data_IF_982397817514
#
_entry.id   IF_982397817514
#
_cell.length_a   1.000
_cell.length_b   1.000
_cell.length_c   1.000
_cell.angle_alpha   90.00
_cell.angle_beta   90.00
_cell.angle_gamma   90.00
#
_symmetry.space_group_name_H-M   'P 1'
#
loop_
_entity.id
_entity.type
_entity.pdbx_description
1 polymer ?
#
# COMPACT_ATOMS: atom_id res chain seq x y z
N UNK A 1 10.86 -11.62 -23.41
CA UNK A 1 11.89 -10.76 -23.02
C UNK A 1 12.16 -10.68 -21.79
N UNK A 2 13.65 -10.73 -21.52
CA UNK A 2 13.95 -10.36 -19.74
C UNK A 2 14.86 -8.71 -20.26
N UNK A 3 14.36 -7.86 -19.18
CA UNK A 3 15.74 -6.89 -18.87
C UNK A 3 16.73 -6.54 -17.64
N UNK A 4 17.72 -6.44 -17.55
CA UNK A 4 18.72 -6.44 -15.99
C UNK A 4 18.82 -4.97 -15.82
N UNK A 5 18.39 -4.13 -14.89
CA UNK A 5 18.77 -2.92 -14.68
C UNK A 5 19.55 -3.12 -13.73
N UNK A 6 21.26 -2.05 -13.60
CA UNK A 6 21.67 -1.84 -13.53
C UNK A 6 21.56 -0.47 -12.44
N UNK A 7 21.62 -0.21 -11.16
CA UNK A 7 21.82 0.69 -10.53
C UNK A 7 22.37 0.35 -9.10
N UNK A 8 23.19 1.17 -8.45
CA UNK A 8 24.63 0.92 -7.79
C UNK A 8 24.70 -0.74 -7.39
N UNK A 9 26.17 -0.95 -7.01
CA UNK A 9 26.71 -2.45 -7.04
C UNK A 9 25.72 -3.63 -6.69
N UNK A 10 25.40 -4.55 -7.08
CA UNK A 10 24.31 -5.39 -6.75
C UNK A 10 22.98 -5.74 -7.53
N UNK A 11 22.30 -4.57 -8.07
CA UNK A 11 21.30 -4.74 -8.64
C UNK A 11 20.77 -5.63 -9.99
N UNK A 12 21.28 -6.67 -10.04
CA UNK A 12 20.96 -7.62 -10.83
C UNK A 12 19.26 -8.09 -11.02
N UNK A 13 18.98 -7.00 -11.73
CA UNK A 13 17.14 -7.46 -11.59
C UNK A 13 16.90 -8.17 -13.33
N UNK A 14 16.73 -9.24 -12.86
CA UNK A 14 16.51 -10.32 -14.68
C UNK A 14 14.64 -10.65 -14.23
N UNK A 15 14.43 -9.91 -14.57
CA UNK A 15 12.57 -10.11 -14.67
C UNK A 15 11.87 -9.52 -15.62
N UNK A 16 10.76 -10.36 -16.29
CA UNK A 16 9.47 -10.27 -16.99
C UNK A 16 9.57 -8.69 -17.48
N UNK A 17 9.24 -8.87 -18.78
CA UNK A 17 8.81 -6.88 -19.26
C UNK A 17 7.52 -6.06 -18.99
N UNK A 18 6.56 -7.48 -18.06
CA UNK A 18 5.59 -7.05 -17.40
C UNK A 18 5.77 -6.76 -15.93
N UNK A 19 6.53 -7.13 -15.37
CA UNK A 19 6.67 -7.16 -14.05
C UNK A 19 7.28 -6.06 -13.50
N UNK A 20 6.21 -5.55 -12.46
CA UNK A 20 5.84 -3.83 -12.01
C UNK A 20 7.05 -3.79 -11.32
N UNK A 21 7.56 -2.30 -11.75
CA UNK A 21 8.52 -1.86 -10.60
C UNK A 21 8.14 -0.30 -9.60
N UNK A 22 8.51 -0.47 -8.67
CA UNK A 22 8.02 0.74 -7.74
C UNK A 22 9.45 1.79 -8.24
N UNK A 23 8.65 2.94 -8.75
CA UNK A 23 9.60 3.58 -9.16
C UNK A 23 8.86 5.44 -8.11
N UNK A 24 9.69 6.37 -8.14
CA UNK A 24 9.07 7.53 -7.30
C UNK A 24 7.83 7.93 -8.18
N UNK A 25 7.38 7.71 -8.95
CA UNK A 25 6.40 8.09 -10.05
C UNK A 25 5.05 7.26 -9.60
N UNK A 26 5.40 6.19 -8.87
CA UNK A 26 4.67 4.71 -9.02
C UNK A 26 4.87 3.54 -9.79
N UNK A 27 3.89 2.77 -10.13
CA UNK A 27 4.56 1.53 -10.67
C UNK A 27 4.31 1.77 -11.86
N UNK A 28 5.90 1.01 -12.68
CA UNK A 28 5.97 0.73 -13.73
C UNK A 28 6.49 -0.20 -14.49
N UNK A 29 6.13 -0.92 -15.58
CA UNK A 29 6.48 -2.32 -15.71
C UNK A 29 7.70 -1.93 -16.42
N UNK A 30 8.44 -3.33 -16.31
CA UNK A 30 9.98 -3.19 -16.61
C UNK A 30 10.49 -2.43 -17.77
N UNK A 31 9.68 -3.45 -18.76
CA UNK A 31 9.96 -3.08 -20.01
C UNK A 31 10.05 -1.37 -20.49
N UNK A 32 9.19 -1.04 -19.82
CA UNK A 32 8.74 0.66 -20.20
C UNK A 32 9.95 1.70 -19.24
N UNK A 33 10.66 0.61 -18.20
CA UNK A 33 11.46 1.75 -17.51
C UNK A 33 12.80 2.06 -18.59
N UNK A 34 13.24 3.30 -18.19
CA UNK A 34 14.05 4.31 -19.06
C UNK A 34 15.81 4.20 -17.97
N UNK A 35 16.83 4.72 -18.86
CA UNK A 35 18.08 5.49 -18.25
C UNK A 35 17.56 6.51 -17.25
N UNK A 36 17.82 6.79 -16.18
CA UNK A 36 17.37 7.88 -15.57
C UNK A 36 16.29 7.76 -14.75
N UNK A 37 15.81 6.58 -14.60
CA UNK A 37 14.25 6.68 -13.63
C UNK A 37 14.97 6.29 -12.36
N UNK A 38 14.09 6.83 -11.59
CA UNK A 38 14.19 6.13 -10.69
C UNK A 38 13.06 4.99 -9.64
N UNK A 39 14.62 3.85 -8.88
CA UNK A 39 13.65 3.25 -8.39
C UNK A 39 13.56 2.67 -7.17
N UNK A 40 12.94 2.72 -6.39
CA UNK A 40 12.83 2.49 -5.02
C UNK A 40 13.59 0.75 -4.73
N UNK A 41 14.50 0.76 -3.92
CA UNK A 41 14.90 -0.67 -3.18
C UNK A 41 14.30 -1.18 -2.00
N UNK A 42 14.13 -2.16 -1.22
CA UNK A 42 13.44 -2.44 -0.09
C UNK A 42 14.41 -2.06 0.77
N UNK A 43 15.48 -2.01 0.99
CA UNK A 43 16.55 -1.25 2.02
C UNK A 43 16.63 0.29 2.01
N UNK A 44 16.69 0.95 1.21
CA UNK A 44 16.54 2.33 1.45
C UNK A 44 15.28 2.93 1.05
N UNK A 45 15.13 3.97 1.94
CA UNK A 45 14.24 4.95 2.10
C UNK A 45 14.36 5.53 0.50
N UNK A 46 15.73 6.55 0.25
CA UNK A 46 16.06 6.98 -1.30
C UNK A 46 16.03 6.15 -2.10
N UNK A 47 15.07 6.68 -3.40
CA UNK A 47 15.43 5.78 -4.64
C UNK A 47 16.64 5.70 -5.68
N UNK A 48 17.06 4.86 -5.98
CA UNK A 48 18.52 5.05 -6.78
C UNK A 48 18.41 4.85 -8.17
N UNK A 49 18.85 5.62 -8.74
CA UNK A 49 19.16 6.46 -10.41
C UNK A 49 19.26 4.97 -11.60
N UNK A 50 18.23 4.61 -12.64
CA UNK A 50 18.82 3.31 -13.04
C UNK A 50 20.00 4.29 -14.18
N UNK A 51 20.75 3.28 -14.20
CA UNK A 51 22.40 4.10 -15.20
C UNK A 51 22.52 3.10 -16.33
N UNK A 52 21.38 1.75 -16.68
CA UNK A 52 21.52 1.02 -17.61
C UNK A 52 20.93 0.21 -17.33
N UNK A 53 20.51 -0.27 -18.89
CA UNK A 53 20.08 -1.31 -19.25
C UNK A 53 19.68 -2.23 -20.43
N UNK A 54 19.96 -3.82 -19.68
CA UNK A 54 20.79 -5.03 -20.35
C UNK A 54 19.51 -6.11 -21.01
N UNK A 55 19.61 -5.58 -21.95
CA UNK A 55 17.75 -7.02 -22.57
C UNK A 55 18.87 -8.06 -22.21
N UNK A 56 18.59 -9.24 -22.27
CA UNK A 56 18.89 -10.69 -21.83
C UNK A 56 18.04 -11.24 -23.19
N UNK A 57 17.56 -11.39 -23.69
CA UNK A 57 16.44 -12.01 -24.72
C UNK A 57 15.35 -13.13 -24.04
N UNK A 58 15.08 -13.89 -24.64
CA UNK A 58 14.20 -14.81 -23.87
C UNK A 58 14.79 -15.78 -23.02
N UNK A 59 14.57 -16.07 -22.07
CA UNK A 59 14.88 -17.09 -20.77
C UNK A 59 13.81 -17.99 -20.13
N UNK A 60 14.24 -18.57 -19.59
CA UNK A 60 13.02 -19.33 -18.87
C UNK A 60 13.20 -18.77 -17.32
N UNK A 61 11.68 -18.62 -17.39
CA UNK A 61 11.10 -17.83 -15.81
C UNK A 61 10.82 -18.60 -14.79
N UNK A 62 11.17 -18.17 -13.43
CA UNK A 62 10.89 -19.22 -12.53
C UNK A 62 9.92 -17.94 -11.61
N UNK A 63 8.78 -18.60 -10.95
CA UNK A 63 7.90 -18.07 -10.34
C UNK A 63 8.48 -18.25 -8.82
N UNK A 64 8.77 -17.06 -7.92
CA UNK A 64 9.30 -17.49 -6.07
C UNK A 64 8.03 -17.59 -5.40
N UNK A 65 7.50 -18.15 -4.67
CA UNK A 65 6.47 -18.17 -3.77
C UNK A 65 6.89 -17.59 -2.67
N UNK A 66 5.81 -16.79 -1.72
CA UNK A 66 6.21 -17.11 -0.41
C UNK A 66 5.41 -17.26 0.59
N UNK A 67 5.43 -17.64 1.60
CA UNK A 67 4.40 -18.48 2.71
C UNK A 67 3.24 -17.66 2.75
N UNK A 68 3.15 -16.24 2.91
CA UNK A 68 2.01 -15.69 2.82
C UNK A 68 1.58 -15.37 1.02
N UNK A 69 1.74 -15.92 0.53
CA UNK A 69 0.74 -16.05 -1.15
C UNK A 69 1.40 -14.81 -1.90
N UNK A 70 2.42 -13.89 -1.53
CA UNK A 70 3.16 -13.11 -2.57
C UNK A 70 3.99 -14.16 -3.53
N UNK A 71 4.27 -13.81 -4.75
CA UNK A 71 5.26 -14.52 -5.54
C UNK A 71 5.36 -12.98 -6.66
N UNK A 72 7.01 -13.94 -7.07
CA UNK A 72 7.76 -13.09 -8.29
C UNK A 72 7.95 -13.66 -8.98
N UNK A 73 8.23 -12.92 -10.01
CA UNK A 73 9.06 -13.57 -11.35
C UNK A 73 10.15 -13.13 -11.61
N UNK A 74 11.26 -14.12 -12.41
CA UNK A 74 12.21 -13.73 -12.66
C UNK A 74 13.22 -14.87 -13.12
N UNK A 75 14.69 -14.63 -13.55
CA UNK A 75 15.43 -15.41 -14.22
C UNK A 75 16.18 -16.19 -13.02
N UNK A 76 16.99 -16.94 -13.27
CA UNK A 76 18.36 -17.68 -12.52
C UNK A 76 19.13 -17.02 -11.65
N UNK A 77 19.46 -15.66 -12.48
CA UNK A 77 20.32 -15.03 -12.56
C UNK A 77 19.83 -13.78 -11.55
N UNK A 78 18.39 -13.76 -11.26
CA UNK A 78 18.09 -12.91 -10.31
C UNK A 78 18.66 -12.86 -8.82
N UNK A 79 19.02 -11.55 -8.43
CA UNK A 79 19.67 -11.38 -7.11
C UNK A 79 18.81 -11.18 -5.80
N UNK A 80 18.82 -11.81 -4.71
CA UNK A 80 17.62 -11.43 -3.67
C UNK A 80 18.49 -11.45 -2.27
N UNK A 81 18.18 -10.55 -1.43
CA UNK A 81 18.79 -10.53 -0.01
C UNK A 81 17.86 -11.27 0.11
N UNK A 82 18.65 -11.86 1.26
CA UNK A 82 17.82 -13.30 2.27
C UNK A 82 19.11 -13.24 2.96
N UNK A 83 17.55 -13.67 4.23
CA UNK A 83 18.32 -14.17 5.57
C UNK A 83 18.33 -16.17 5.44
N UNK A 84 19.07 -16.93 6.31
CA UNK A 84 18.40 -17.59 6.92
C UNK A 84 17.79 -18.05 8.48
N UNK A 85 17.46 -19.26 8.47
CA UNK A 85 16.68 -19.19 9.80
C UNK A 85 17.56 -18.66 11.25
N UNK A 86 19.00 -19.05 11.11
CA UNK A 86 20.15 -18.44 11.93
C UNK A 86 20.33 -16.99 12.31
N UNK A 87 20.29 -16.30 11.02
CA UNK A 87 20.24 -15.06 10.78
C UNK A 87 19.52 -14.43 11.22
N UNK A 88 18.20 -14.71 11.33
CA UNK A 88 16.60 -14.17 11.56
C UNK A 88 16.31 -14.08 13.05
N UNK A 89 17.20 -14.93 13.89
CA UNK A 89 17.82 -15.69 15.02
C UNK A 89 18.69 -14.49 15.76
N UNK A 90 20.03 -14.28 15.11
CA UNK A 90 20.84 -13.41 15.09
C UNK A 90 20.13 -12.02 15.49
N UNK A 91 19.35 -11.43 14.14
CA UNK A 91 19.00 -10.12 14.06
C UNK A 91 17.86 -9.99 14.77
N UNK A 92 16.97 -10.81 15.81
CA UNK A 92 16.38 -10.64 16.60
C UNK A 92 17.12 -9.87 17.69
N UNK A 93 18.18 -10.58 17.66
CA UNK A 93 19.27 -10.13 19.11
C UNK A 93 20.03 -9.05 18.77
N UNK A 94 19.78 -8.11 17.67
CA UNK A 94 20.43 -6.86 17.08
C UNK A 94 21.30 -7.18 16.05
N UNK A 95 22.15 -8.32 15.60
CA UNK A 95 22.67 -8.93 14.85
C UNK A 95 22.29 -8.09 13.31
N UNK A 96 23.38 -7.35 12.96
CA UNK A 96 22.37 -6.99 11.58
C UNK A 96 23.75 -8.40 10.49
N UNK A 97 23.00 -9.21 9.51
CA UNK A 97 23.38 -10.01 8.42
C UNK A 97 22.34 -10.37 7.40
N UNK A 98 22.37 -10.14 6.22
CA UNK A 98 22.06 -10.54 5.36
C UNK A 98 23.13 -10.68 4.29
N UNK A 99 22.62 -11.81 3.17
CA UNK A 99 23.65 -11.83 1.95
C UNK A 99 22.87 -11.84 0.63
N UNK A 100 23.20 -11.34 -0.25
CA UNK A 100 22.74 -11.55 -1.43
C UNK A 100 23.18 -12.84 -2.27
N UNK A 101 22.00 -13.96 -3.07
CA UNK A 101 22.27 -14.91 -3.40
C UNK A 101 20.91 -14.74 -5.21
N UNK A 102 21.80 -15.45 -5.44
CA UNK A 102 21.04 -15.73 -7.15
C UNK A 102 19.38 -16.56 -6.88
N UNK A 103 18.93 -16.49 -7.54
CA UNK A 103 16.98 -17.79 -8.05
C UNK A 103 18.27 -18.97 -7.90
N UNK A 104 18.80 -19.74 -8.74
CA UNK A 104 19.95 -20.65 -8.51
C UNK A 104 20.06 -21.18 -7.35
N UNK A 105 21.11 -20.24 -6.84
CA UNK A 105 21.33 -20.20 -5.29
C UNK A 105 20.54 -20.58 -4.33
N UNK A 106 19.61 -20.14 -4.03
CA UNK A 106 18.27 -20.16 -3.68
C UNK A 106 17.86 -21.91 -3.57
N UNK A 107 17.61 -21.59 -4.69
CA UNK A 107 17.10 -23.05 -5.28
C UNK A 107 17.72 -24.38 -4.60
N UNK A 108 18.81 -23.95 -5.14
CA UNK A 108 20.25 -25.72 -5.11
C UNK A 108 20.42 -25.35 -3.45
N UNK A 109 20.91 -24.37 -3.00
CA UNK A 109 21.26 -24.92 -1.49
C UNK A 109 20.78 -24.51 -0.12
N UNK A 110 19.05 -24.19 -1.12
CA UNK A 110 17.99 -24.03 0.38
C UNK A 110 16.95 -24.68 -0.04
N UNK A 111 15.89 -24.56 -1.16
CA UNK A 111 14.90 -25.39 -1.23
C UNK A 111 15.08 -26.51 -1.92
N UNK A 112 16.21 -26.76 -1.98
CA UNK A 112 16.06 -28.51 -2.87
C UNK A 112 16.24 -29.55 -1.40
N UNK A 113 16.60 -28.89 -0.57
CA UNK A 113 17.19 -29.43 0.91
C UNK A 113 15.93 -29.16 1.80
N UNK A 114 15.13 -28.40 1.54
CA UNK A 114 13.61 -28.40 2.40
C UNK A 114 14.16 -26.86 3.37
N UNK A 115 15.23 -26.54 3.39
CA UNK A 115 15.64 -25.23 3.73
C UNK A 115 14.72 -23.71 3.78
N UNK A 116 14.13 -23.58 4.59
CA UNK A 116 13.46 -22.19 4.41
C UNK A 116 14.24 -20.89 4.61
N UNK A 117 14.23 -19.68 3.77
CA UNK A 117 14.99 -18.50 3.49
C UNK A 117 14.21 -17.60 4.26
N UNK A 118 13.91 -16.37 4.17
CA UNK A 118 13.42 -15.30 4.29
C UNK A 118 14.16 -14.02 3.40
N UNK A 119 12.86 -13.49 2.84
CA UNK A 119 13.04 -11.93 2.86
C UNK A 119 12.77 -10.97 3.72
N UNK A 120 13.90 -9.82 3.71
CA UNK A 120 13.24 -8.86 4.75
C UNK A 120 12.35 -7.83 4.20
N UNK A 121 11.93 -7.30 5.25
CA UNK A 121 10.43 -6.69 5.00
C UNK A 121 11.18 -5.33 4.08
N UNK A 122 10.49 -4.65 3.45
CA UNK A 122 10.72 -3.45 2.75
C UNK A 122 10.41 -2.88 3.81
N UNK A 123 11.61 -1.37 3.63
CA UNK A 123 12.08 -0.19 4.46
C UNK A 123 10.48 0.80 3.51
N UNK A 124 9.78 1.86 4.34
CA UNK A 124 9.25 2.80 3.72
C UNK A 124 9.94 3.16 3.01
N UNK A 125 9.31 3.25 1.66
CA UNK A 125 9.74 4.13 0.22
C UNK A 125 9.48 5.38 0.91
N UNK A 126 9.77 7.08 0.41
CA UNK A 126 9.27 7.98 0.38
C UNK A 126 9.01 8.70 -0.78
N UNK A 127 6.98 8.29 -1.23
CA UNK A 127 7.22 9.03 -2.35
C UNK A 127 7.31 10.46 -2.82
N UNK A 128 7.40 11.76 -3.08
CA UNK A 128 7.03 13.04 -3.67
C UNK A 128 6.27 13.40 -2.96
N UNK A 129 6.04 14.65 -2.25
CA UNK A 129 4.96 15.86 -1.27
C UNK A 129 3.82 15.98 -2.39
N UNK A 130 2.88 15.96 -2.41
CA UNK A 130 1.74 16.04 -3.60
C UNK A 130 0.93 17.07 -3.14
N UNK A 131 0.69 18.03 -4.38
CA UNK A 131 -0.88 18.82 -3.99
C UNK A 131 -2.03 17.95 -4.35
N UNK A 132 -2.63 17.32 -3.19
CA UNK A 132 -3.52 16.37 -3.08
C UNK A 132 -5.21 16.98 -2.86
N UNK A 133 -5.65 16.65 -3.98
CA UNK A 133 -7.32 17.16 -4.35
C UNK A 133 -7.79 17.51 -2.86
N UNK A 134 -7.60 16.61 -2.12
CA UNK A 134 -8.22 16.37 -0.29
C UNK A 134 -7.13 16.10 0.31
N UNK A 135 -7.56 16.40 1.32
CA UNK A 135 -6.21 16.38 2.61
C UNK A 135 -6.40 14.47 2.91
N UNK A 136 -5.35 14.35 2.38
CA UNK A 136 -5.81 12.29 2.89
C UNK A 136 -5.77 11.73 4.59
N UNK A 137 -6.32 12.33 5.11
CA UNK A 137 -6.62 11.98 6.40
C UNK A 137 -8.84 11.93 6.23
N UNK A 138 -8.98 13.08 5.86
CA UNK A 138 -10.24 13.69 5.22
C UNK A 138 -10.79 12.17 4.10
N UNK A 139 -9.59 11.91 3.16
CA UNK A 139 -10.13 11.00 2.26
C UNK A 139 -9.76 9.66 2.90
N UNK A 140 -9.18 9.43 3.84
CA UNK A 140 -9.13 7.87 4.53
C UNK A 140 -10.52 7.65 5.41
N UNK A 141 -10.80 8.77 5.94
CA UNK A 141 -12.00 8.89 6.79
C UNK A 141 -13.44 8.84 5.73
N UNK A 142 -13.44 9.29 4.85
CA UNK A 142 -14.67 9.22 3.86
C UNK A 142 -14.34 7.54 3.22
N UNK A 143 -13.45 7.24 3.08
CA UNK A 143 -13.16 5.79 2.08
C UNK A 143 -14.06 5.00 3.08
N UNK A 144 -13.94 4.92 4.93
CA UNK A 144 -14.47 3.99 5.39
C UNK A 144 -16.18 4.31 6.04
N UNK A 145 -16.46 5.60 6.11
CA UNK A 145 -17.39 5.98 6.55
C UNK A 145 -18.45 7.02 5.76
N UNK A 146 -17.70 7.27 4.28
CA UNK A 146 -18.74 8.17 3.58
C UNK A 146 -19.94 7.70 3.12
N UNK A 147 -20.57 8.53 2.67
CA UNK A 147 -22.11 8.27 2.49
C UNK A 147 -21.42 8.17 0.77
N UNK A 148 -22.69 7.28 -0.21
CA UNK A 148 -22.47 7.17 -1.63
C UNK A 148 -23.41 8.47 -2.00
N UNK A 149 -22.69 9.15 -3.00
CA UNK A 149 -23.08 10.10 -3.65
C UNK A 149 -23.17 11.23 -2.96
N UNK A 150 -22.36 11.34 -1.84
CA UNK A 150 -22.14 12.91 -1.16
C UNK A 150 -20.97 13.01 -0.35
N UNK A 151 -21.11 13.78 0.06
CA UNK A 151 -19.60 14.30 0.56
C UNK A 151 -20.12 13.90 2.17
N UNK A 152 -21.08 13.46 3.01
CA UNK A 152 -21.53 13.18 4.27
C UNK A 152 -20.51 11.64 4.87
N UNK A 153 -20.23 12.30 5.73
CA UNK A 153 -19.30 11.16 6.69
C UNK A 153 -20.76 10.59 8.05
N UNK A 154 -20.92 9.33 7.97
CA UNK A 154 -21.73 8.77 9.15
C UNK A 154 -20.40 8.04 10.22
N UNK A 155 -20.81 8.85 11.26
CA UNK A 155 -19.54 8.81 12.24
C UNK A 155 -20.63 9.10 13.47
N UNK A 156 -19.71 7.49 14.62
CA UNK A 156 -20.73 7.55 16.04
C UNK A 156 -20.54 9.20 16.70
N UNK A 157 -21.51 9.15 17.40
CA UNK A 157 -21.14 9.84 18.86
C UNK A 157 -20.03 9.68 19.45
N UNK A 158 -20.08 8.60 20.29
CA UNK A 158 -18.34 8.33 21.14
C UNK A 158 -17.30 8.72 19.85
N UNK A 159 -17.35 8.94 18.42
CA UNK A 159 -16.07 9.43 17.53
C UNK A 159 -16.34 10.65 17.50
N UNK A 160 -16.86 11.61 18.18
CA UNK A 160 -16.78 13.23 17.68
C UNK A 160 -15.72 13.46 17.56
N UNK A 161 -14.23 13.28 18.16
CA UNK A 161 -13.03 13.41 17.37
C UNK A 161 -13.29 13.28 16.23
N UNK A 162 -13.42 12.69 15.31
CA UNK A 162 -13.26 12.24 14.10
C UNK A 162 -13.67 13.86 13.21
N UNK A 163 -15.16 14.21 13.46
CA UNK A 163 -15.52 15.07 12.71
C UNK A 163 -15.16 16.27 13.08
N UNK A 164 -14.74 16.35 14.23
CA UNK A 164 -13.95 18.07 14.26
C UNK A 164 -12.83 18.01 14.09
N UNK A 165 -12.04 17.12 13.83
CA UNK A 165 -10.57 17.02 13.00
C UNK A 165 -11.18 17.56 11.39
N UNK A 166 -11.87 16.36 10.91
CA UNK A 166 -12.12 16.51 9.30
C UNK A 166 -12.79 17.82 9.38
N UNK A 167 -13.37 18.76 10.45
CA UNK A 167 -13.89 19.86 9.71
C UNK A 167 -12.45 21.02 10.05
N UNK A 168 -11.71 20.80 11.01
CA UNK A 168 -10.72 21.51 11.05
C UNK A 168 -9.80 21.29 10.08
N UNK A 169 -9.57 20.39 9.09
CA UNK A 169 -8.74 20.23 8.13
C UNK A 169 -9.71 20.95 6.78
N UNK A 170 -11.08 20.95 6.96
CA UNK A 170 -11.73 21.14 5.84
C UNK A 170 -11.87 22.67 5.52
N UNK A 171 -12.06 23.07 7.20
CA UNK A 171 -12.00 24.78 7.31
C UNK A 171 -13.51 24.63 7.53
N UNK A 172 -14.23 23.96 7.98
CA UNK A 172 -16.34 23.62 7.83
C UNK A 172 -16.42 23.32 9.26
N UNK A 173 -17.97 23.49 9.21
CA UNK A 173 -18.58 23.33 10.04
C UNK A 173 -19.84 21.95 10.15
N UNK A 174 -19.80 20.93 11.28
CA UNK A 174 -20.62 19.97 11.13
C UNK A 174 -21.70 20.30 11.59
N UNK A 175 -22.62 19.41 10.99
CA UNK A 175 -24.32 19.31 11.74
C UNK A 175 -24.25 17.89 12.44
N UNK A 176 -25.19 17.79 13.82
CA UNK A 176 -25.99 16.93 14.00
C UNK A 176 -26.99 16.51 13.32
N UNK A 177 -26.96 15.22 12.76
CA UNK A 177 -28.17 14.38 12.63
C UNK A 177 -28.78 13.71 12.91
N UNK A 178 -29.94 13.59 14.37
CA UNK A 178 -30.35 12.56 14.78
C UNK A 178 -29.47 12.10 15.87
N UNK A 179 -29.76 11.06 16.90
CA UNK A 179 -29.32 11.03 18.25
C UNK A 179 -28.04 9.84 18.03
N UNK A 180 -27.95 9.45 16.69
CA UNK A 180 -26.69 8.50 16.34
C UNK A 180 -26.14 8.66 15.17
N UNK A 181 -25.85 10.07 14.19
CA UNK A 181 -25.12 10.29 13.39
C UNK A 181 -24.67 11.51 13.18
N UNK A 182 -23.40 12.22 13.25
CA UNK A 182 -23.00 13.39 13.00
C UNK A 182 -22.60 13.02 11.31
N UNK A 183 -23.88 14.02 10.63
CA UNK A 183 -23.64 14.07 9.16
C UNK A 183 -22.70 15.69 9.07
N UNK A 184 -21.19 15.28 8.65
CA UNK A 184 -21.17 16.67 8.42
C UNK A 184 -21.40 16.47 6.36
N UNK A 185 -22.19 17.57 6.60
CA UNK A 185 -22.85 18.10 5.68
C UNK A 185 -22.02 19.28 5.46
N UNK A 186 -21.13 19.27 4.09
CA UNK A 186 -19.87 20.18 3.87
C UNK A 186 -21.09 20.62 2.72
N UNK A 187 -22.14 21.54 3.35
CA UNK A 187 -22.85 22.43 2.46
C UNK A 187 -22.66 23.65 2.82
N UNK A 188 -22.03 24.51 2.03
CA UNK A 188 -22.08 25.90 1.80
C UNK A 188 -23.37 26.11 0.80
N UNK A 189 -24.59 26.92 1.49
CA UNK A 189 -25.71 27.22 0.69
C UNK A 189 -26.23 27.25 -0.76
N UNK A 190 -26.42 25.76 -0.91
CA UNK A 190 -27.09 25.08 -1.88
C UNK A 190 -26.25 24.79 -3.08
N UNK A 191 -25.07 25.03 -3.12
CA UNK A 191 -24.12 24.41 -4.19
C UNK A 191 -23.51 23.15 -3.78
N UNK A 192 -23.28 22.22 -5.01
CA UNK A 192 -22.01 21.24 -4.71
C UNK A 192 -21.34 21.69 -3.21
N UNK A 193 -21.07 20.33 -2.91
CA UNK A 193 -19.58 21.21 -2.10
C UNK A 193 -17.89 20.61 -2.70
N UNK A 194 -17.25 21.21 -2.19
CA UNK A 194 -15.78 21.40 -2.99
C UNK A 194 -15.57 20.15 -2.90
N UNK A 195 -15.80 19.66 -1.55
CA UNK A 195 -15.24 18.09 -1.63
C UNK A 195 -15.99 17.06 -2.20
N UNK A 196 -17.22 17.23 -2.34
CA UNK A 196 -17.95 16.44 -3.42
C UNK A 196 -17.56 16.45 -4.71
N UNK A 197 -17.70 17.56 -5.49
CA UNK A 197 -16.84 17.84 -6.46
C UNK A 197 -15.78 17.07 -6.89
N UNK A 198 -14.76 17.46 -5.85
CA UNK A 198 -13.39 17.11 -5.69
C UNK A 198 -13.30 15.24 -5.95
N UNK A 199 -14.37 14.21 -5.16
CA UNK A 199 -15.06 12.85 -5.34
C UNK A 199 -14.79 12.71 -6.74
N UNK A 200 -16.36 13.48 -7.16
CA UNK A 200 -16.35 13.17 -8.17
C UNK A 200 -15.14 13.66 -9.52
N UNK A 201 -14.72 14.53 -9.34
CA UNK A 201 -13.40 14.41 -10.16
C UNK A 201 -11.75 13.21 -10.16
N UNK A 202 -11.99 12.72 -8.76
CA UNK A 202 -10.76 11.85 -8.92
C UNK A 202 -11.56 10.45 -9.09
N UNK A 203 -13.07 10.03 -9.49
CA UNK A 203 -13.35 9.05 -9.51
C UNK A 203 -14.35 8.22 -8.23
N UNK A 204 -14.27 8.99 -7.10
CA UNK A 204 -14.97 8.29 -5.77
C UNK A 204 -16.34 8.38 -6.23
N UNK A 205 -17.25 9.17 -6.87
CA UNK A 205 -18.98 8.98 -6.62
C UNK A 205 -19.40 7.69 -7.29
N UNK A 206 -18.76 6.82 -6.12
CA UNK A 206 -18.98 5.02 -6.26
C UNK A 206 -19.76 4.68 -5.42
N UNK A 207 -20.65 3.49 -5.46
CA UNK A 207 -20.67 2.83 -4.43
C UNK A 207 -19.26 2.53 -3.14
N UNK A 208 -19.69 2.34 -2.54
CA UNK A 208 -18.88 1.59 -1.11
C UNK A 208 -18.05 0.39 -1.45
N UNK A 209 -18.49 -0.64 -1.89
CA UNK A 209 -17.91 -1.86 -2.75
C UNK A 209 -16.88 -1.67 -3.64
N UNK A 210 -17.26 -0.51 -4.54
CA UNK A 210 -15.90 -0.18 -5.14
C UNK A 210 -15.05 1.01 -5.12
N UNK A 211 -14.97 1.69 -3.94
CA UNK A 211 -13.76 2.38 -3.59
C UNK A 211 -12.62 1.69 -3.66
N UNK A 212 -11.80 2.46 -3.89
CA UNK A 212 -10.22 2.75 -4.33
C UNK A 212 -9.41 3.65 -3.49
N UNK A 213 -8.23 3.69 -3.06
CA UNK A 213 -7.04 4.52 -3.18
C UNK A 213 -6.68 4.81 -4.41
N UNK A 214 -6.76 6.14 -4.71
CA UNK A 214 -6.12 6.68 -5.95
C UNK A 214 -5.02 6.71 -5.77
N UNK A 215 -3.83 6.18 -7.34
CA UNK A 215 -2.60 6.14 -6.79
C UNK A 215 -1.45 7.38 -6.77
N UNK A 216 -2.12 8.96 -7.21
CA UNK A 216 -1.72 9.18 -6.30
C UNK A 216 -1.18 9.60 -5.03
N UNK A 217 -2.38 9.29 -3.95
CA UNK A 217 -2.48 9.15 -2.61
C UNK A 217 -1.23 7.82 -2.45
N UNK A 218 -1.41 6.71 -2.67
CA UNK A 218 -0.34 5.36 -2.40
C UNK A 218 0.87 6.14 -2.56
N UNK A 219 1.52 6.70 -3.45
CA UNK A 219 2.78 7.53 -4.20
C UNK A 219 3.14 8.97 -3.66
N UNK A 220 2.08 9.45 -2.39
CA UNK A 220 2.70 10.50 -2.05
C UNK A 220 3.69 10.45 -1.11
N UNK A 221 4.40 11.21 -0.23
CA UNK A 221 5.37 11.61 0.93
C UNK A 221 4.94 10.21 2.01
N UNK A 222 5.62 10.06 3.00
CA UNK A 222 5.27 9.17 3.92
C UNK A 222 4.36 9.78 4.43
N UNK A 223 4.71 10.84 4.98
CA UNK A 223 3.59 11.68 6.15
C UNK A 223 2.23 11.95 5.25
N UNK A 224 2.08 12.16 3.90
CA UNK A 224 0.43 11.82 3.32
C UNK A 224 -0.20 10.74 3.61
N UNK A 225 0.82 10.00 3.10
CA UNK A 225 0.28 8.43 3.45
C UNK A 225 -0.08 7.62 4.85
N UNK A 226 0.94 8.38 6.04
CA UNK A 226 -0.11 8.10 6.95
C UNK A 226 -1.05 8.88 7.62
N UNK A 227 -1.38 9.71 7.07
CA UNK A 227 -2.34 10.69 7.63
C UNK A 227 -4.01 10.29 7.07
N UNK A 228 -3.50 9.49 5.38
CA UNK A 228 -4.69 8.85 4.96
C UNK A 228 -4.63 7.63 5.51
N UNK A 229 -3.72 6.79 6.27
CA UNK A 229 -3.76 5.42 7.06
C UNK A 229 -4.31 6.06 7.86
N UNK A 230 -3.99 6.61 8.88
CA UNK A 230 -5.07 7.72 10.16
C UNK A 230 -6.30 7.76 10.06
N UNK A 231 -6.69 8.10 8.73
CA UNK A 231 -8.11 8.47 8.39
C UNK A 231 -8.76 7.09 8.65
N UNK A 232 -8.00 5.85 7.33
CA UNK A 232 -9.01 4.45 7.13
C UNK A 232 -8.90 3.95 8.42
N UNK A 233 -7.80 4.33 9.57
CA UNK A 233 -8.04 3.50 10.79
C UNK A 233 -8.99 3.99 11.72
N UNK A 234 -9.01 5.41 12.01
CA UNK A 234 -9.83 5.93 12.75
C UNK A 234 -11.87 5.75 12.09
N UNK A 235 -11.85 5.58 11.14
CA UNK A 235 -12.69 5.06 10.65
C UNK A 235 -13.37 3.65 10.99
N UNK A 236 -12.56 2.48 9.58
CA UNK A 236 -13.13 0.87 9.85
C UNK A 236 -11.90 0.14 10.46
N UNK A 237 -11.18 0.98 11.41
CA UNK A 237 -9.91 0.26 11.69
C UNK A 237 -10.26 -0.61 12.95
N UNK A 238 -9.55 -1.78 14.04
CA UNK A 238 -9.64 -1.64 15.11
C UNK A 238 -8.33 -1.90 15.61
N UNK A 239 -7.76 -1.68 16.66
CA UNK A 239 -6.15 -1.11 17.68
C UNK A 239 -6.62 -2.90 18.61
N UNK A 240 -6.12 -3.99 18.36
CA UNK A 240 -6.59 -4.89 19.22
C UNK A 240 -5.34 -5.14 20.45
N UNK A 241 -5.05 -6.31 20.87
CA UNK A 241 -3.98 -6.34 22.17
C UNK A 241 -2.83 -6.71 21.45
N UNK A 242 -1.56 -6.38 21.84
CA UNK A 242 -0.25 -6.70 21.34
C UNK A 242 -0.01 -5.64 20.02
N UNK A 243 0.11 -4.28 19.99
CA UNK A 243 -0.26 -3.34 18.73
C UNK A 243 -0.49 -4.32 17.64
N UNK A 244 -1.42 -5.00 17.86
CA UNK A 244 -1.60 -5.14 16.26
C UNK A 244 -2.90 -4.73 15.98
N UNK A 245 -3.46 -4.28 14.22
CA UNK A 245 -4.36 -3.51 14.16
C UNK A 245 -5.18 -4.25 12.94
N UNK A 246 -6.35 -4.19 12.80
CA UNK A 246 -7.30 -4.63 11.70
C UNK A 246 -7.81 -3.42 10.70
N UNK A 247 -7.82 -3.73 9.74
CA UNK A 247 -9.40 -2.96 8.67
C UNK A 247 -9.99 -4.08 8.16
N UNK A 248 -11.32 -3.23 8.26
CA UNK A 248 -12.07 -4.22 7.69
C UNK A 248 -12.66 -3.52 6.52
N UNK A 249 -13.37 -4.39 5.57
CA UNK A 249 -13.96 -3.68 3.98
C UNK A 249 -14.45 -4.94 3.21
N UNK A 250 -15.34 -4.95 2.65
CA UNK A 250 -16.26 -5.26 1.51
C UNK A 250 -15.31 -5.03 0.13
N UNK A 251 -15.14 -3.93 -0.31
CA UNK A 251 -14.45 -3.78 -1.02
C UNK A 251 -12.92 -4.12 -1.51
N UNK A 252 -13.36 -5.13 -2.72
CA UNK A 252 -11.77 -5.66 -3.33
C UNK A 252 -11.13 -4.75 -3.31
N UNK A 253 -10.82 -3.77 -4.09
CA UNK A 253 -9.90 -2.77 -4.91
C UNK A 253 -9.86 -1.40 -3.31
N UNK A 254 -10.30 -1.81 -2.31
CA UNK A 254 -10.12 -0.50 -1.37
C UNK A 254 -9.18 -1.78 -0.31
N UNK A 255 -9.27 -2.93 -0.15
CA UNK A 255 -8.42 -3.78 0.15
C UNK A 255 -7.25 -3.93 -0.14
N UNK A 256 -6.92 -4.14 -1.64
CA UNK A 256 -6.01 -4.08 -1.96
C UNK A 256 -5.09 -2.90 -2.33
N UNK A 257 -5.73 -1.55 -2.20
CA UNK A 257 -5.28 -0.30 -1.98
C UNK A 257 -4.58 -0.23 -0.33
N UNK A 258 -5.40 -0.65 0.76
CA UNK A 258 -4.81 -0.54 1.99
C UNK A 258 -3.92 -1.59 1.90
N UNK A 259 -3.65 -2.86 1.74
CA UNK A 259 -2.44 -3.74 1.37
C UNK A 259 -1.41 -3.06 1.19
N UNK A 260 -1.16 -2.33 -0.22
CA UNK A 260 -0.39 -1.68 -0.96
C UNK A 260 0.15 -0.45 -0.21
N UNK A 261 -1.13 0.36 0.66
CA UNK A 261 -0.41 1.83 1.59
C UNK A 261 0.01 0.91 2.74
N UNK A 262 -0.27 0.16 3.82
CA UNK A 262 0.77 -0.64 4.41
C UNK A 262 2.12 -1.26 4.21
N UNK A 263 2.19 -1.73 3.38
CA UNK A 263 3.38 -2.14 2.61
C UNK A 263 4.32 -1.25 2.29
N UNK A 264 3.90 -0.05 1.82
CA UNK A 264 4.36 0.83 1.64
C UNK A 264 5.36 1.90 2.25
N UNK A 265 4.44 1.87 3.83
CA UNK A 265 4.70 2.32 4.99
C UNK A 265 5.87 1.31 5.59
N UNK A 266 5.91 -0.02 5.83
CA UNK A 266 6.63 -1.07 5.79
C UNK A 266 6.08 -1.69 6.90
N UNK A 267 4.83 -2.09 6.71
CA UNK A 267 3.83 -2.90 7.78
C UNK A 267 3.83 -4.28 7.28
N UNK A 268 3.96 -5.24 8.27
CA UNK A 268 3.83 -6.87 8.02
C UNK A 268 1.44 -6.77 7.49
N UNK A 269 1.51 -7.19 6.53
CA UNK A 269 0.02 -6.96 6.39
C UNK A 269 -0.68 -8.64 5.85
N UNK A 270 -1.03 -9.43 6.62
CA UNK A 270 -2.04 -10.78 6.58
C UNK A 270 -3.31 -10.18 5.67
N UNK A 271 -4.18 -11.18 5.27
CA UNK A 271 -5.08 -10.84 4.59
C UNK A 271 -6.26 -12.12 5.06
N UNK A 272 -7.29 -11.96 5.58
CA UNK A 272 -8.06 -12.99 6.21
C UNK A 272 -9.60 -12.96 5.72
N UNK A 273 -9.93 -13.72 5.21
CA UNK A 273 -11.04 -13.62 4.47
C UNK A 273 -12.56 -14.37 5.65
N UNK A 274 -13.23 -13.58 5.81
CA UNK A 274 -14.05 -13.88 6.44
C UNK A 274 -15.22 -14.03 6.05
N UNK A 275 -15.95 -15.22 6.02
CA UNK A 275 -17.23 -15.61 5.06
C UNK A 275 -18.48 -15.66 6.73
N UNK A 276 -18.44 -15.13 7.81
CA UNK A 276 -19.10 -15.28 8.39
C UNK A 276 -20.42 -13.80 8.45
N UNK A 277 -20.22 -13.03 7.59
CA UNK A 277 -21.01 -11.87 7.66
C UNK A 277 -22.21 -12.23 6.82
N UNK A 278 -23.53 -13.03 7.29
CA UNK A 278 -24.95 -12.94 6.88
C UNK A 278 -25.50 -12.13 7.64
N UNK A 279 -25.91 -11.00 7.25
CA UNK A 279 -27.03 -9.92 7.34
C UNK A 279 -27.92 -10.43 7.26
N UNK A 280 -28.93 -11.29 8.11
CA UNK A 280 -30.04 -11.38 8.35
C UNK A 280 -31.05 -10.27 8.29
N UNK A 281 -31.34 -10.08 7.10
CA UNK A 281 -32.27 -9.27 7.00
C UNK A 281 -33.21 -9.30 8.07
N UNK A 282 -33.30 -8.34 9.30
CA UNK A 282 -34.61 -8.87 9.87
C UNK A 282 -35.71 -8.15 9.69
N UNK A 283 -36.99 -8.73 9.03
CA UNK A 283 -38.03 -7.76 9.38
C UNK A 283 -38.51 -7.22 10.71
#
# INVERSE_FOLDING_TARGET
>A
DIVVLTGGTGSGKLQPLDSLVLTRFGWKKMGDIKIGDELFSPLNTEPSIVTGIYPHGAKPIYRLTTSDGRSAECGLEHLWMIRTEKQVEKYRKGCRGSFVKTTKEIIDEYLSKGRNVYLPVARPYDGMEKDLPIDPYVLGVWLGDGCCHSASLSISNDEEYIIKKVSEKLSTNYAVHGEYNYTNRIHKNGKTSKVLSTLLSIGLDIYSCDRFIPQEYLHASIEQRKELLKGLMDSDGYVGDKNKFSFSTTGEKLKDGFVELCRGLGYIVGINKDNRTIYKSGK
#
